data_IF_102309230298
#
_entry.id   IF_102309230298
#
_cell.length_a   1.000
_cell.length_b   1.000
_cell.length_c   1.000
_cell.angle_alpha   90.00
_cell.angle_beta   90.00
_cell.angle_gamma   90.00
#
_symmetry.space_group_name_H-M   'P 1'
#
loop_
_entity.id
_entity.type
_entity.pdbx_description
1 polymer ?
#
# COMPACT_ATOMS: atom_id res chain seq x y z
N UNK A 1 -19.25 8.30 10.54
CA UNK A 1 -18.41 7.92 8.92
C UNK A 1 -19.29 8.85 8.26
N UNK A 2 -18.46 9.80 7.18
CA UNK A 2 -19.41 10.47 6.31
C UNK A 2 -19.52 9.54 5.06
N UNK A 3 -20.43 10.15 4.45
CA UNK A 3 -20.36 9.34 3.23
C UNK A 3 -20.94 10.11 2.09
N UNK A 4 -20.87 9.97 0.64
CA UNK A 4 -21.26 10.54 -0.29
C UNK A 4 -22.02 9.70 -1.17
N UNK A 5 -22.96 9.90 -1.82
CA UNK A 5 -23.40 8.46 -2.81
C UNK A 5 -23.37 8.97 -4.12
N UNK A 6 -23.06 7.94 -5.15
CA UNK A 6 -22.39 7.68 -6.83
C UNK A 6 -23.19 9.37 -7.36
N UNK A 7 -24.42 9.46 -7.43
CA UNK A 7 -25.15 10.58 -7.43
C UNK A 7 -25.01 11.53 -7.54
N UNK A 8 -24.88 12.12 -5.90
CA UNK A 8 -24.43 13.36 -5.50
C UNK A 8 -23.18 13.82 -5.90
N UNK A 9 -21.79 12.64 -5.52
CA UNK A 9 -20.83 12.81 -6.25
C UNK A 9 -20.57 13.69 -7.64
N UNK A 10 -21.28 12.93 -8.49
CA UNK A 10 -21.56 13.13 -9.68
C UNK A 10 -21.92 14.99 -10.27
N UNK A 11 -23.33 15.20 -9.70
CA UNK A 11 -23.34 16.40 -10.04
C UNK A 11 -22.64 17.31 -9.15
N UNK A 12 -21.68 16.93 -8.12
CA UNK A 12 -20.94 17.77 -7.28
C UNK A 12 -19.56 17.96 -8.45
N UNK A 13 -19.49 17.36 -9.01
CA UNK A 13 -18.39 17.62 -10.65
C UNK A 13 -18.65 18.55 -11.38
N UNK A 14 -20.11 18.11 -11.55
CA UNK A 14 -20.66 19.26 -12.91
C UNK A 14 -20.76 20.55 -12.33
N UNK A 15 -21.08 20.65 -10.63
CA UNK A 15 -21.51 21.76 -10.07
C UNK A 15 -19.91 22.73 -9.88
N UNK A 16 -18.97 22.14 -9.87
CA UNK A 16 -17.81 22.94 -8.96
C UNK A 16 -16.57 22.18 -9.85
N UNK A 17 -15.78 22.97 -10.55
CA UNK A 17 -14.59 22.61 -11.74
C UNK A 17 -13.55 22.34 -10.24
N UNK A 18 -13.87 23.12 -9.00
CA UNK A 18 -12.19 22.74 -8.41
C UNK A 18 -12.61 21.33 -7.33
N UNK A 19 -14.26 20.36 -7.43
CA UNK A 19 -14.61 18.97 -6.91
C UNK A 19 -14.06 18.20 -8.34
N UNK A 20 -13.89 18.46 -9.56
CA UNK A 20 -13.94 17.80 -10.62
C UNK A 20 -12.64 17.65 -10.69
N UNK A 21 -11.61 18.58 -10.70
CA UNK A 21 -9.96 19.27 -10.40
C UNK A 21 -9.30 18.19 -9.15
N UNK A 22 -9.93 18.19 -7.92
CA UNK A 22 -9.53 17.22 -6.39
C UNK A 22 -9.79 15.84 -7.67
N UNK A 23 -10.90 15.16 -7.85
CA UNK A 23 -11.27 13.96 -8.24
C UNK A 23 -10.30 13.54 -9.32
N UNK A 24 -10.31 14.10 -10.38
CA UNK A 24 -9.24 14.02 -11.18
C UNK A 24 -8.02 13.82 -10.66
N UNK A 25 -7.06 14.67 -9.91
CA UNK A 25 -6.25 14.26 -8.76
C UNK A 25 -6.22 12.84 -7.78
N UNK A 26 -7.10 13.15 -7.49
CA UNK A 26 -7.48 11.76 -6.23
C UNK A 26 -7.71 10.61 -7.59
N UNK A 27 -8.01 10.18 -8.59
CA UNK A 27 -8.11 9.46 -9.45
C UNK A 27 -6.45 8.72 -10.39
N UNK A 28 -5.89 9.80 -10.39
CA UNK A 28 -4.43 10.17 -10.92
C UNK A 28 -3.62 9.04 -9.71
N UNK A 29 -3.66 9.64 -8.74
CA UNK A 29 -2.59 9.48 -7.85
C UNK A 29 -3.28 7.73 -7.29
N UNK A 30 -5.04 7.28 -6.93
CA UNK A 30 -4.83 6.25 -7.30
C UNK A 30 -4.60 5.47 -8.07
N UNK A 31 -4.88 5.06 -9.69
CA UNK A 31 -3.90 4.98 -10.58
C UNK A 31 -2.21 4.69 -10.49
N UNK A 32 -1.63 5.72 -9.95
CA UNK A 32 -0.29 5.55 -10.26
C UNK A 32 0.44 4.66 -9.06
N UNK A 33 -0.39 4.66 -8.01
CA UNK A 33 0.11 3.90 -6.17
C UNK A 33 -0.66 2.08 -7.18
N UNK A 34 -1.83 2.60 -7.65
CA UNK A 34 -1.80 1.18 -8.16
C UNK A 34 -0.60 -0.08 -9.22
N UNK A 35 -0.18 0.92 -10.17
CA UNK A 35 0.92 0.53 -10.52
C UNK A 35 2.35 0.55 -10.28
N UNK A 36 1.97 1.35 -9.07
CA UNK A 36 3.78 1.00 -8.64
C UNK A 36 3.80 0.21 -7.37
N UNK A 37 2.50 -0.49 -7.25
CA UNK A 37 2.35 -1.97 -6.29
C UNK A 37 2.66 -2.77 -7.43
N UNK A 38 1.80 -3.08 -8.91
CA UNK A 38 1.81 -4.20 -9.66
C UNK A 38 3.34 -4.03 -9.92
N UNK A 39 3.86 -3.03 -10.85
CA UNK A 39 5.25 -2.97 -10.53
C UNK A 39 6.39 -3.52 -9.28
N UNK A 40 6.38 -3.27 -8.37
CA UNK A 40 7.29 -3.88 -7.21
C UNK A 40 6.32 -4.83 -6.83
N UNK A 41 5.50 -5.72 -7.26
CA UNK A 41 4.79 -7.25 -7.09
C UNK A 41 5.93 -8.10 -8.36
N UNK A 42 6.10 -7.70 -9.47
CA UNK A 42 6.51 -8.12 -10.69
C UNK A 42 7.75 -7.94 -10.15
N UNK A 43 9.03 -6.74 -10.31
CA UNK A 43 10.35 -6.92 -10.06
C UNK A 43 11.07 -6.81 -8.46
N UNK A 44 10.12 -6.80 -7.58
CA UNK A 44 10.65 -6.14 -6.27
C UNK A 44 11.24 -7.90 -5.88
N UNK A 45 11.75 -8.03 -4.79
CA UNK A 45 11.74 -9.15 -4.10
C UNK A 45 10.71 -9.04 -2.76
N UNK A 46 10.32 -10.30 -2.48
CA UNK A 46 9.60 -9.86 -0.80
C UNK A 46 10.30 -8.82 0.26
N UNK A 47 11.50 -9.29 0.22
CA UNK A 47 12.03 -8.44 1.47
C UNK A 47 12.26 -7.02 0.83
N UNK A 48 12.56 -6.62 -0.30
CA UNK A 48 12.29 -5.27 -0.99
C UNK A 48 10.93 -4.59 -0.71
N UNK A 49 10.20 -5.00 -0.86
CA UNK A 49 8.37 -5.13 -0.87
C UNK A 49 8.53 -4.91 0.54
N UNK A 50 8.77 -5.98 1.79
CA UNK A 50 8.71 -6.02 2.69
C UNK A 50 8.97 -4.31 3.28
N UNK A 51 10.80 -4.15 3.23
CA UNK A 51 11.56 -3.02 3.87
C UNK A 51 10.70 -1.47 3.52
N UNK A 52 10.30 -1.39 1.89
CA UNK A 52 9.55 -0.56 0.97
C UNK A 52 8.03 0.10 2.07
N UNK A 53 7.26 -1.18 2.16
CA UNK A 53 6.68 -1.16 3.11
C UNK A 53 6.36 -0.39 4.52
N UNK A 54 7.44 -0.99 5.64
CA UNK A 54 7.88 -0.85 7.00
C UNK A 54 8.69 0.87 6.43
N UNK A 55 8.94 1.77 5.49
CA UNK A 55 9.52 3.04 5.37
C UNK A 55 8.26 3.68 5.23
N UNK A 56 7.27 3.57 4.16
CA UNK A 56 6.53 4.43 4.04
C UNK A 56 5.53 4.20 5.12
N UNK A 57 4.78 3.28 5.65
CA UNK A 57 4.23 3.16 6.59
C UNK A 57 3.99 2.02 7.53
N UNK A 58 5.03 2.95 8.76
CA UNK A 58 5.44 1.89 10.00
C UNK A 58 4.17 1.25 11.10
N UNK A 59 3.27 2.34 10.82
CA UNK A 59 1.91 1.97 11.94
C UNK A 59 1.09 0.97 11.62
N UNK A 60 0.96 1.27 9.62
CA UNK A 60 0.54 -0.49 9.44
C UNK A 60 0.76 -1.46 9.85
N UNK A 61 1.99 -1.87 10.65
CA UNK A 61 2.50 -3.33 11.20
C UNK A 61 2.03 -3.01 12.39
N UNK A 62 1.22 -2.26 13.01
CA UNK A 62 0.73 -2.26 14.58
C UNK A 62 -0.88 -2.38 14.33
N UNK A 63 -1.37 -1.91 13.52
CA UNK A 63 -2.80 -1.48 13.47
C UNK A 63 -3.57 -2.77 12.57
N UNK A 64 -2.84 -3.31 11.57
CA UNK A 64 -3.30 -4.42 10.59
C UNK A 64 -2.67 -5.53 10.99
N UNK A 65 -3.41 -6.81 11.35
CA UNK A 65 -3.05 -7.94 11.51
C UNK A 65 -1.49 -8.66 10.12
N UNK A 66 -0.95 -9.16 10.78
CA UNK A 66 -0.03 -9.97 10.26
C UNK A 66 -0.57 -10.78 8.87
N UNK A 67 -1.48 -11.40 8.23
CA UNK A 67 -2.51 -12.00 7.33
C UNK A 67 -2.71 -11.21 6.76
N UNK A 68 -2.91 -9.99 6.78
CA UNK A 68 -3.46 -9.02 5.67
C UNK A 68 -1.98 -8.25 5.03
N UNK A 69 -0.86 -8.19 5.66
CA UNK A 69 0.44 -7.93 5.39
C UNK A 69 0.92 -8.59 4.56
N UNK A 70 0.85 -9.81 4.93
CA UNK A 70 1.41 -10.71 3.65
C UNK A 70 1.02 -11.03 2.43
N UNK A 71 -0.63 -10.34 2.66
CA UNK A 71 -1.48 -10.96 1.45
C UNK A 71 -0.97 -9.14 0.25
N UNK A 72 -0.90 -8.20 1.42
CA UNK A 72 -0.42 -6.69 0.34
C UNK A 72 0.89 -7.02 0.08
N UNK A 73 1.76 -7.92 0.37
CA UNK A 73 3.21 -8.11 0.25
C UNK A 73 3.20 -9.46 -0.77
N UNK A 74 2.19 -10.14 -1.61
CA UNK A 74 1.73 -11.29 -2.33
C UNK A 74 2.85 -12.52 -1.49
N UNK A 75 2.85 -12.56 -0.81
CA UNK A 75 3.56 -13.74 0.27
C UNK A 75 2.46 -14.60 1.08
N UNK A 76 2.93 -15.51 1.80
CA UNK A 76 2.20 -16.28 2.77
C UNK A 76 2.54 -16.24 4.08
N UNK A 77 1.57 -15.89 5.01
CA UNK A 77 2.47 -15.30 6.32
C UNK A 77 3.52 -16.28 7.02
N UNK A 78 3.60 -17.19 6.40
CA UNK A 78 5.13 -18.01 7.20
C UNK A 78 6.26 -17.32 6.40
N UNK A 79 6.00 -16.75 5.00
CA UNK A 79 6.95 -16.44 4.09
C UNK A 79 7.11 -14.88 4.92
N UNK A 80 6.40 -14.06 5.37
CA UNK A 80 6.42 -12.58 6.18
C UNK A 80 7.20 -12.81 7.32
N UNK A 81 6.72 -14.06 8.51
CA UNK A 81 7.28 -14.05 9.72
C UNK A 81 8.93 -14.74 9.42
N UNK A 82 9.18 -15.31 8.10
CA UNK A 82 10.31 -15.64 7.95
C UNK A 82 11.57 -14.40 7.60
N UNK A 83 10.81 -13.81 6.74
CA UNK A 83 11.36 -12.63 6.44
C UNK A 83 11.70 -11.38 7.34
N UNK A 84 10.38 -11.58 8.83
CA UNK A 84 10.90 -10.58 10.04
C UNK A 84 11.62 -11.07 10.62
N UNK A 85 12.27 -12.17 10.73
CA UNK A 85 13.46 -12.83 11.48
C UNK A 85 14.48 -12.82 10.80
N UNK A 86 14.71 -12.62 9.53
CA UNK A 86 15.68 -12.47 8.91
C UNK A 86 16.62 -11.21 8.97
N UNK A 87 15.85 -9.83 8.78
CA UNK A 87 15.59 -8.79 9.12
C UNK A 87 16.09 -7.88 10.79
N UNK A 88 15.29 -8.62 11.89
CA UNK A 88 15.34 -8.44 13.14
C UNK A 88 16.54 -9.57 13.51
N UNK A 89 17.08 -10.58 13.22
CA UNK A 89 18.53 -10.80 13.26
C UNK A 89 20.05 -10.37 12.93
N UNK A 90 20.41 -9.62 13.67
CA UNK A 90 21.76 -8.57 13.20
C UNK A 90 22.67 -10.19 12.62
N UNK A 91 22.83 -11.10 12.84
CA UNK A 91 23.55 -12.10 13.06
C UNK A 91 24.36 -12.44 11.41
N UNK A 92 24.57 -12.03 10.10
CA UNK A 92 24.90 -12.54 8.92
C UNK A 92 25.30 -11.38 7.92
N UNK A 93 25.66 -10.00 8.64
CA UNK A 93 26.33 -9.06 7.28
C UNK A 93 27.17 -8.29 8.11
N UNK A 94 28.26 -9.52 8.52
CA UNK A 94 29.93 -9.42 8.86
C UNK A 94 30.58 -10.57 8.91
N UNK A 95 30.13 -11.54 7.29
CA UNK A 95 31.61 -12.41 6.98
C UNK A 95 31.71 -12.16 5.57
#
# INVERSE_FOLDING_TARGET
MLTITRPNLQLLYQQSPGFEFLGRIMAERAVQSASERAAALSCDTPEERYLSLMTQNQDLFRRVPQKYIASMLGISPESLSRIRKRILSPAKFLT
#
